data_IF_953688982036
#
_entry.id   IF_953688982036
#
_cell.length_a   1.000
_cell.length_b   1.000
_cell.length_c   1.000
_cell.angle_alpha   90.00
_cell.angle_beta   90.00
_cell.angle_gamma   90.00
#
_symmetry.space_group_name_H-M   'P 1'
#
loop_
_entity.id
_entity.type
_entity.pdbx_description
1 polymer ?
#
# COMPACT_ATOMS: atom_id res chain seq x y z
N UNK A 1 4.87 -1.51 20.50
CA UNK A 1 5.05 -0.10 19.72
C UNK A 1 3.45 0.08 20.25
N UNK A 2 3.33 1.38 20.49
CA UNK A 2 1.46 2.14 20.40
C UNK A 2 1.19 2.82 18.94
N UNK A 3 0.17 2.71 18.87
CA UNK A 3 -0.45 3.05 17.63
C UNK A 3 0.19 4.30 16.78
N UNK A 4 0.11 5.30 18.47
CA UNK A 4 1.05 6.62 18.28
C UNK A 4 2.40 6.48 17.60
N UNK A 5 3.02 5.63 17.35
CA UNK A 5 4.49 5.63 17.24
C UNK A 5 4.82 5.50 15.42
N UNK A 6 3.52 5.56 14.72
CA UNK A 6 3.29 5.38 13.38
C UNK A 6 2.54 6.64 12.92
N UNK A 7 3.50 7.26 11.65
CA UNK A 7 2.83 8.66 10.82
C UNK A 7 2.06 8.13 9.92
N UNK A 8 1.77 6.70 9.83
CA UNK A 8 0.30 5.95 8.72
C UNK A 8 -0.60 5.47 8.89
N UNK A 9 -1.41 4.80 9.03
CA UNK A 9 -2.20 4.17 9.33
C UNK A 9 -3.59 4.19 8.46
N UNK A 10 -3.55 2.57 8.08
CA UNK A 10 -4.71 2.56 6.85
C UNK A 10 -5.94 1.24 7.54
N UNK A 11 -7.02 1.19 7.36
CA UNK A 11 -7.67 -0.32 7.74
C UNK A 11 -8.47 -0.13 6.51
N UNK A 12 -8.34 -1.89 6.62
CA UNK A 12 -8.47 -2.54 5.81
C UNK A 12 -10.09 -3.15 6.20
N UNK A 13 -11.35 -3.57 5.40
CA UNK A 13 -12.90 -3.50 5.52
C UNK A 13 -12.52 -5.23 5.28
N UNK A 14 -11.94 -6.37 6.22
CA UNK A 14 -12.43 -7.77 5.39
C UNK A 14 -13.67 -8.09 4.72
N UNK A 15 -13.30 -8.70 3.79
CA UNK A 15 -14.78 -9.54 2.97
C UNK A 15 -14.56 -10.93 3.48
N UNK A 16 -15.90 -11.30 3.10
CA UNK A 16 -15.51 -12.44 3.15
C UNK A 16 -15.03 -13.87 2.23
N UNK A 17 -14.98 -13.28 1.08
CA UNK A 17 -14.25 -13.44 -0.08
C UNK A 17 -12.22 -13.83 0.44
N UNK A 18 -12.15 -13.02 1.55
CA UNK A 18 -10.75 -12.92 2.01
C UNK A 18 -10.51 -13.88 3.20
N UNK A 19 -10.86 -14.45 3.52
CA UNK A 19 -11.29 -15.38 4.61
C UNK A 19 -11.53 -16.49 4.52
N UNK A 20 -10.74 -17.66 4.92
CA UNK A 20 -10.60 -19.45 4.89
C UNK A 20 -11.72 -20.21 5.46
N UNK A 21 -12.17 -21.46 5.40
CA UNK A 21 -12.89 -21.74 6.00
C UNK A 21 -12.78 -22.39 7.61
N UNK A 22 -11.69 -21.84 8.25
CA UNK A 22 -11.50 -21.27 9.59
C UNK A 22 -11.93 -20.02 10.39
N UNK A 23 -12.49 -19.07 9.03
CA UNK A 23 -12.96 -17.62 9.52
C UNK A 23 -11.15 -16.39 9.80
N UNK A 24 -10.94 -17.30 9.37
CA UNK A 24 -9.24 -16.35 9.36
C UNK A 24 -8.88 -15.80 8.00
N UNK A 25 -8.63 -14.50 7.79
CA UNK A 25 -7.86 -14.04 6.42
C UNK A 25 -6.79 -15.00 6.31
N UNK A 26 -7.14 -15.89 4.99
CA UNK A 26 -5.91 -16.31 4.31
C UNK A 26 -4.36 -15.72 4.56
N UNK A 27 -3.79 -16.31 4.24
CA UNK A 27 -1.97 -15.84 4.35
C UNK A 27 -1.94 -15.15 2.77
N UNK A 28 -2.33 -15.32 1.75
CA UNK A 28 -2.06 -14.88 0.67
C UNK A 28 -2.26 -13.66 0.61
N UNK A 29 -3.47 -13.10 0.87
CA UNK A 29 -3.89 -11.81 1.21
C UNK A 29 -3.33 -10.79 2.17
N UNK A 30 -2.50 -11.32 2.84
CA UNK A 30 -1.59 -9.90 3.25
C UNK A 30 -0.58 -9.46 2.26
N UNK A 31 -0.26 -9.76 1.08
CA UNK A 31 0.81 -9.12 0.37
C UNK A 31 -0.27 -8.07 -0.48
N UNK A 32 -1.55 -8.79 -1.16
CA UNK A 32 -2.55 -7.57 -1.49
C UNK A 32 -2.70 -6.41 -0.61
N UNK A 33 -3.15 -7.12 0.84
CA UNK A 33 -3.19 -5.52 1.93
C UNK A 33 -2.40 -4.49 1.95
N UNK A 34 -0.72 -5.51 1.87
CA UNK A 34 0.52 -4.85 1.55
C UNK A 34 0.98 -4.12 0.31
N UNK A 35 0.33 -4.32 -0.24
CA UNK A 35 0.42 -3.06 -1.81
C UNK A 35 -0.53 -2.57 -1.79
N UNK A 36 -1.62 -2.85 -1.52
CA UNK A 36 -2.56 -1.69 -1.30
C UNK A 36 -2.21 -0.16 -0.11
N UNK A 37 -1.62 -1.03 0.82
CA UNK A 37 -1.15 -0.33 1.92
C UNK A 37 -0.06 0.84 1.50
N UNK A 38 0.93 0.43 0.78
CA UNK A 38 1.72 1.09 -0.04
C UNK A 38 1.15 2.43 -1.17
N UNK A 39 0.37 1.97 -2.02
CA UNK A 39 -0.67 2.71 -2.48
C UNK A 39 -1.19 3.80 -1.91
N UNK A 40 -1.67 3.20 -1.09
CA UNK A 40 -2.49 4.30 -0.24
C UNK A 40 -1.48 5.79 0.37
N UNK A 41 -0.62 4.95 1.18
CA UNK A 41 0.57 5.78 1.59
C UNK A 41 1.09 6.65 1.13
N UNK A 42 1.57 6.47 -0.62
CA UNK A 42 2.26 7.44 -1.54
C UNK A 42 0.71 8.46 -2.01
N UNK A 43 -0.52 7.87 -2.11
CA UNK A 43 -1.53 8.71 -2.28
C UNK A 43 -1.48 9.98 -0.81
N UNK A 44 -1.38 9.24 0.01
CA UNK A 44 -1.32 10.13 1.04
C UNK A 44 -0.27 11.53 1.02
N UNK A 45 0.80 10.76 0.79
CA UNK A 45 1.80 11.78 0.62
C UNK A 45 1.66 12.93 -0.85
N UNK A 46 0.60 12.97 -1.61
CA UNK A 46 0.46 13.07 -2.73
C UNK A 46 1.71 12.84 -4.01
N UNK A 47 2.42 11.79 -3.46
CA UNK A 47 3.44 11.27 -4.66
C UNK A 47 2.85 11.14 -5.89
N UNK A 48 3.66 12.10 -6.83
CA UNK A 48 3.53 11.88 -8.30
C UNK A 48 4.33 10.92 -8.89
N UNK A 49 4.36 9.77 -9.05
CA UNK A 49 4.77 9.01 -9.65
C UNK A 49 5.47 9.28 -11.02
N UNK A 50 4.59 9.58 -11.56
CA UNK A 50 4.43 9.88 -13.55
C UNK A 50 5.40 11.03 -13.68
N UNK A 51 5.22 11.77 -12.91
CA UNK A 51 6.01 13.10 -13.18
C UNK A 51 7.42 13.06 -12.75
N UNK A 52 7.61 11.74 -11.72
CA UNK A 52 9.09 11.60 -11.37
C UNK A 52 9.62 10.69 -11.95
N UNK A 53 9.17 9.44 -12.60
CA UNK A 53 9.45 8.82 -14.09
C UNK A 53 10.23 9.86 -15.14
N UNK A 54 9.04 10.75 -15.31
CA UNK A 54 9.24 11.38 -16.66
C UNK A 54 10.76 12.55 -16.64
N UNK A 55 11.10 12.63 -15.49
CA UNK A 55 12.17 13.46 -14.80
C UNK A 55 13.10 12.52 -14.92
N UNK A 56 13.28 11.26 -14.35
CA UNK A 56 14.29 10.32 -14.09
C UNK A 56 14.47 9.81 -16.14
N UNK A 57 13.63 9.83 -16.91
CA UNK A 57 14.17 9.51 -18.00
C UNK A 57 14.84 10.35 -18.97
N UNK A 58 14.80 11.66 -18.48
CA UNK A 58 15.22 13.05 -19.26
C UNK A 58 16.23 13.11 -18.34
N UNK A 59 16.64 12.63 -17.41
CA UNK A 59 18.35 12.63 -17.23
C UNK A 59 19.04 11.79 -17.73
N UNK A 60 19.03 10.51 -18.24
CA UNK A 60 19.47 9.29 -18.35
C UNK A 60 19.59 9.68 -19.72
N UNK A 61 18.89 10.42 -20.56
CA UNK A 61 18.92 10.60 -22.05
C UNK A 61 20.03 11.67 -22.77
N UNK A 62 20.62 12.60 -21.69
CA UNK A 62 21.52 13.49 -21.64
C UNK A 62 22.65 13.06 -21.51
#
# INVERSE_FOLDING_TARGET
MKKTDYKFIYTFRVRYAEVDAQGIVFNAHYLTYFDCLITEYYRKLKYNYAQKLKNIKKTFML
#
